data_IF_697357532747
#
_entry.id   IF_697357532747
#
_cell.length_a   1.000
_cell.length_b   1.000
_cell.length_c   1.000
_cell.angle_alpha   90.00
_cell.angle_beta   90.00
_cell.angle_gamma   90.00
#
_symmetry.space_group_name_H-M   'P 1'
#
loop_
_entity.id
_entity.type
_entity.pdbx_description
1 polymer ?
#
# COMPACT_ATOMS: atom_id res chain seq x y z
N UNK A 1 27.97 7.62 0.19
CA UNK A 1 27.76 7.35 -1.13
C UNK A 1 27.23 6.09 -1.18
N UNK A 2 27.43 4.88 -0.08
CA UNK A 2 26.69 3.72 0.54
C UNK A 2 25.42 3.56 0.65
N UNK A 3 24.62 4.52 1.38
CA UNK A 3 23.51 5.20 2.27
C UNK A 3 22.75 5.77 0.49
N UNK A 4 22.90 5.91 -0.31
CA UNK A 4 22.25 6.93 -1.25
C UNK A 4 21.79 5.49 -2.27
N UNK A 5 23.17 4.56 -2.39
CA UNK A 5 22.59 3.48 -3.34
C UNK A 5 21.24 2.42 -2.77
N UNK A 6 21.89 2.37 -1.29
CA UNK A 6 21.08 1.54 -0.72
C UNK A 6 19.21 1.81 -0.58
N UNK A 7 19.11 3.39 -0.95
CA UNK A 7 18.11 3.97 -0.69
C UNK A 7 17.24 3.59 -1.91
N UNK A 8 17.82 4.02 -3.16
CA UNK A 8 17.75 3.54 -4.80
C UNK A 8 17.46 2.10 -4.72
N UNK A 9 17.81 1.04 -4.18
CA UNK A 9 17.91 -0.06 -4.55
C UNK A 9 16.33 -0.46 -3.75
N UNK A 10 16.23 -0.43 -2.83
CA UNK A 10 15.09 0.10 -1.56
C UNK A 10 13.81 0.26 -2.83
N UNK A 11 13.84 1.84 -3.12
CA UNK A 11 13.23 2.07 -3.67
C UNK A 11 12.65 2.26 -5.33
N UNK A 12 13.71 0.90 -5.74
CA UNK A 12 13.90 0.22 -6.81
C UNK A 12 13.05 -0.91 -7.05
N UNK A 13 13.34 -1.70 -5.56
CA UNK A 13 12.50 -2.99 -5.30
C UNK A 13 10.61 -2.69 -5.23
N UNK A 14 10.68 -1.48 -4.09
CA UNK A 14 9.35 -0.78 -3.89
C UNK A 14 8.39 -0.54 -5.36
N UNK A 15 8.95 -0.22 -6.38
CA UNK A 15 8.58 0.13 -7.32
C UNK A 15 8.34 -1.39 -8.46
N UNK A 16 9.59 -1.92 -8.37
CA UNK A 16 9.10 -3.36 -9.50
C UNK A 16 7.89 -4.15 -8.15
N UNK A 17 8.03 -4.56 -6.45
CA UNK A 17 7.11 -5.19 -6.28
C UNK A 17 5.85 -4.64 -6.45
N UNK A 18 5.33 -2.97 -6.45
CA UNK A 18 4.30 -2.16 -6.66
C UNK A 18 3.31 -2.16 -8.28
N UNK A 19 4.47 -2.51 -9.02
CA UNK A 19 4.39 -2.77 -10.75
C UNK A 19 3.86 -4.25 -10.50
N UNK A 20 4.53 -5.32 -9.80
CA UNK A 20 4.19 -6.19 -10.21
C UNK A 20 2.66 -6.65 -9.35
N UNK A 21 2.39 -6.10 -8.40
CA UNK A 21 1.55 -6.25 -7.42
C UNK A 21 0.15 -5.51 -8.27
N UNK A 22 0.19 -4.30 -9.03
CA UNK A 22 -0.77 -3.73 -9.42
C UNK A 22 -1.22 -4.56 -11.09
N UNK A 23 0.01 -5.13 -11.64
CA UNK A 23 -0.25 -5.44 -12.65
C UNK A 23 -0.51 -7.07 -13.17
N UNK A 24 0.20 -7.86 -12.08
CA UNK A 24 -0.35 -8.93 -12.35
C UNK A 24 -1.28 -10.05 -11.22
N UNK A 25 -1.69 -8.91 -10.09
CA UNK A 25 -2.72 -9.87 -9.15
C UNK A 25 -4.14 -9.15 -9.30
N UNK A 26 -4.88 -9.19 -9.91
CA UNK A 26 -6.74 -9.04 -9.98
C UNK A 26 -7.34 -9.21 -8.94
N UNK A 27 -6.27 -9.51 -7.93
CA UNK A 27 -7.01 -9.98 -6.49
C UNK A 27 -6.92 -8.82 -5.28
N UNK A 28 -8.52 -8.51 -4.53
CA UNK A 28 -8.51 -7.63 -3.86
C UNK A 28 -7.62 -8.01 -2.61
N UNK A 29 -7.02 -8.52 -2.29
CA UNK A 29 -6.27 -8.86 -1.18
C UNK A 29 -4.87 -8.17 -1.04
N UNK A 30 -4.23 -8.16 -2.17
CA UNK A 30 -2.83 -7.71 -2.44
C UNK A 30 -2.45 -6.45 -2.22
N UNK A 31 -3.63 -5.43 -2.55
CA UNK A 31 -3.88 -4.20 -2.92
C UNK A 31 -2.77 -3.61 -1.02
N UNK A 32 -3.89 -5.08 -0.23
CA UNK A 32 -3.26 -4.59 1.31
C UNK A 32 -2.29 -4.95 1.58
N UNK A 33 -1.55 -5.77 0.56
CA UNK A 33 -0.01 -6.19 1.59
C UNK A 33 1.01 -5.19 1.68
N UNK A 34 0.47 -3.52 0.18
CA UNK A 34 1.70 -2.54 0.61
C UNK A 34 1.29 -2.12 1.84
N UNK A 35 0.08 -1.41 2.04
CA UNK A 35 -0.18 -1.42 3.44
C UNK A 35 0.46 -2.08 5.18
N UNK A 36 0.17 -3.05 5.00
CA UNK A 36 0.95 -4.02 5.95
C UNK A 36 2.23 -3.95 5.55
N UNK A 37 3.52 -4.06 4.50
CA UNK A 37 4.55 -4.13 4.64
C UNK A 37 5.17 -2.79 5.21
N UNK A 38 4.64 -2.09 4.41
CA UNK A 38 5.27 -0.21 5.04
C UNK A 38 4.90 -0.68 6.55
N UNK A 39 3.84 -1.13 7.70
CA UNK A 39 3.49 -1.36 8.96
C UNK A 39 4.85 -1.81 9.71
N UNK A 40 4.95 -3.44 8.98
CA UNK A 40 5.85 -3.74 9.00
C UNK A 40 6.95 -3.14 8.97
N UNK A 41 7.41 -2.37 8.28
CA UNK A 41 8.76 -1.87 7.86
C UNK A 41 8.99 -0.62 9.29
N UNK A 42 7.89 -0.27 9.32
CA UNK A 42 7.94 1.16 10.26
C UNK A 42 8.11 0.49 11.53
N UNK A 43 7.60 -0.74 12.08
CA UNK A 43 7.64 -1.37 13.02
C UNK A 43 9.32 -1.88 13.22
N UNK A 44 9.93 -2.22 11.98
CA UNK A 44 11.29 -3.09 12.35
C UNK A 44 12.20 -1.60 12.67
N UNK A 45 11.69 -0.86 11.98
CA UNK A 45 12.80 0.88 12.14
C UNK A 45 12.93 1.08 13.36
N UNK A 46 11.44 1.18 14.11
CA UNK A 46 11.82 1.43 15.43
C UNK A 46 11.71 0.13 16.39
N UNK A 47 12.06 -0.85 15.99
CA UNK A 47 12.41 -1.82 16.96
C UNK A 47 13.73 -1.97 17.10
N UNK A 48 14.93 -1.83 15.89
CA UNK A 48 16.02 -1.64 15.28
C UNK A 48 16.75 -1.01 16.43
N UNK A 49 16.40 0.08 16.58
CA UNK A 49 16.75 1.28 17.76
C UNK A 49 17.47 2.42 16.92
N UNK A 50 17.73 2.35 15.67
CA UNK A 50 17.99 2.98 14.88
C UNK A 50 17.44 4.51 15.08
N UNK A 51 16.09 4.34 14.66
CA UNK A 51 15.39 5.76 15.62
C UNK A 51 14.90 6.08 16.56
N UNK A 52 15.22 6.84 17.62
CA UNK A 52 14.50 7.01 18.70
C UNK A 52 13.18 7.31 18.47
N UNK A 53 12.40 6.81 19.61
CA UNK A 53 10.97 6.32 19.63
C UNK A 53 10.46 7.95 20.22
N UNK A 54 10.91 8.94 19.69
CA UNK A 54 9.81 10.43 20.13
C UNK A 54 9.07 10.92 19.30
N UNK A 55 8.13 11.53 19.84
CA UNK A 55 7.06 12.52 19.38
C UNK A 55 7.48 12.59 17.44
N UNK A 56 8.48 13.46 17.59
CA UNK A 56 9.05 14.26 16.50
C UNK A 56 9.32 13.14 14.95
N UNK A 57 9.65 11.69 15.46
CA UNK A 57 9.63 10.93 14.58
C UNK A 57 9.21 9.77 14.47
N UNK A 58 8.11 9.71 15.39
CA UNK A 58 6.90 8.95 14.97
C UNK A 58 6.07 9.79 14.40
N UNK A 59 5.60 10.75 14.37
CA UNK A 59 4.34 11.77 13.59
C UNK A 59 4.51 11.10 12.17
N UNK A 60 5.71 11.56 11.51
CA UNK A 60 5.70 11.41 9.63
C UNK A 60 5.03 9.33 9.55
N UNK A 61 5.75 9.04 10.21
CA UNK A 61 5.27 7.10 10.02
C UNK A 61 4.14 6.85 10.21
N UNK A 62 3.19 7.74 11.52
CA UNK A 62 1.76 7.61 11.90
C UNK A 62 0.90 7.94 10.66
N UNK A 63 1.03 9.31 10.03
CA UNK A 63 0.53 10.22 8.76
C UNK A 63 0.79 9.03 7.61
N UNK A 64 1.47 8.94 7.47
CA UNK A 64 1.97 7.81 6.12
C UNK A 64 1.64 6.37 6.54
N UNK A 65 1.37 5.92 7.44
CA UNK A 65 0.64 4.59 7.39
C UNK A 65 -0.90 5.19 6.95
N UNK A 66 -1.70 5.57 8.15
CA UNK A 66 -2.54 6.53 7.86
C UNK A 66 -3.41 6.68 6.77
N UNK A 67 -2.68 7.51 5.84
CA UNK A 67 -3.16 7.69 4.34
C UNK A 67 -3.29 6.65 3.27
N UNK A 68 -1.76 5.57 3.63
CA UNK A 68 -1.52 4.56 2.35
C UNK A 68 -2.69 3.13 2.84
N UNK A 69 -3.31 3.19 4.27
CA UNK A 69 -4.33 2.37 4.79
C UNK A 69 -5.92 3.22 4.01
N UNK A 70 -5.57 4.29 4.52
CA UNK A 70 -7.23 5.07 3.81
C UNK A 70 -7.02 4.70 2.65
N UNK A 71 -6.30 5.30 1.53
CA UNK A 71 -6.20 5.37 0.32
C UNK A 71 -6.88 3.59 -0.12
N UNK A 72 -5.50 2.85 0.24
CA UNK A 72 -6.45 1.51 0.18
C UNK A 72 -7.55 0.98 0.25
N UNK A 73 -8.54 1.65 1.37
CA UNK A 73 -9.91 1.68 1.60
C UNK A 73 -10.73 1.74 0.74
N UNK A 74 -10.29 3.04 0.52
CA UNK A 74 -11.18 3.80 -0.28
C UNK A 74 -10.94 3.20 -2.17
N UNK A 75 -10.16 2.44 -2.29
CA UNK A 75 -9.65 2.06 -3.67
C UNK A 75 -10.45 0.91 -3.75
N UNK A 76 -10.56 0.06 -2.35
CA UNK A 76 -11.69 -0.78 -2.27
C UNK A 76 -13.09 -0.79 -2.59
N UNK A 77 -13.51 0.48 -1.72
CA UNK A 77 -14.94 0.76 -2.36
C UNK A 77 -15.24 1.66 -3.54
N UNK A 78 -14.59 1.71 -4.52
CA UNK A 78 -14.36 2.19 -5.87
C UNK A 78 -14.69 1.44 -6.37
N UNK A 79 -13.38 0.08 -6.12
CA UNK A 79 -13.59 -0.85 -7.05
C UNK A 79 -15.28 -2.22 -7.05
N UNK A 80 -15.17 -2.32 -5.66
CA UNK A 80 -16.48 -2.31 -5.82
C UNK A 80 -17.97 -1.82 -6.01
N UNK A 81 -18.11 -0.31 -6.06
CA UNK A 81 -19.03 0.12 -6.56
C UNK A 81 -18.88 -0.09 -8.15
N UNK A 82 -17.80 0.01 -9.10
CA UNK A 82 -16.90 -0.64 -10.44
C UNK A 82 -18.29 -1.73 -10.76
N UNK A 83 -17.64 -2.83 -10.05
CA UNK A 83 -17.95 -4.25 -10.32
C UNK A 83 -19.78 -4.54 -10.45
N UNK A 84 -20.22 -3.74 -8.91
CA UNK A 84 -21.76 -3.92 -8.88
C UNK A 84 -21.96 -3.19 -10.16
N UNK A 85 -21.56 -2.15 -10.46
CA UNK A 85 -22.77 -1.31 -12.06
C UNK A 85 -22.37 -2.41 -13.30
N UNK A 86 -21.00 -2.90 -13.16
CA UNK A 86 -21.01 -3.49 -14.32
C UNK A 86 -22.11 -5.23 -14.41
N UNK A 87 -22.32 -5.42 -13.46
CA UNK A 87 -23.21 -6.84 -13.05
C UNK A 87 -24.81 -6.28 -13.22
N UNK A 88 -24.74 -4.77 -12.50
CA UNK A 88 -26.11 -4.52 -12.49
C UNK A 88 -26.65 -4.05 -14.95
N UNK A 89 -25.32 -3.20 -14.99
CA UNK A 89 -25.80 -3.64 -17.10
C UNK A 89 -25.09 -5.13 -17.28
N UNK A 90 -25.02 -6.07 -17.11
CA UNK A 90 -25.28 -7.39 -17.54
C UNK A 90 -26.06 -7.76 -17.67
N UNK A 91 -27.10 -8.09 -16.44
CA UNK A 91 -28.34 -8.12 -16.10
C UNK A 91 -29.04 -7.63 -16.49
N UNK A 92 -28.78 -5.77 -16.91
CA UNK A 92 -30.19 -5.44 -17.37
C UNK A 92 -29.98 -5.74 -19.10
N UNK A 93 -29.18 -5.99 -20.10
CA UNK A 93 -29.52 -6.38 -21.43
C UNK A 93 -28.97 -7.45 -21.50
N UNK A 94 -29.22 -8.82 -20.82
CA UNK A 94 -29.97 -10.48 -20.66
C UNK A 94 -31.49 -10.25 -20.08
N UNK A 95 -31.83 -9.37 -19.96
CA UNK A 95 -33.82 -9.11 -19.99
C UNK A 95 -34.27 -8.96 -21.47
#
# INVERSE_FOLDING_TARGET
MSTLIIGFIVAGVLLIAEYLLCTKFRSPLWGGIIPLLILAGTIYVFASGRIPFERPYIFPFVVVNTLFFGDWGTGRDKYKKIKQTEMEKMKAKDI
#
